data_IF_302128262422
#
_entry.id   IF_302128262422
#
_cell.length_a   1.000
_cell.length_b   1.000
_cell.length_c   1.000
_cell.angle_alpha   90.00
_cell.angle_beta   90.00
_cell.angle_gamma   90.00
#
_symmetry.space_group_name_H-M   'P 1'
#
loop_
_entity.id
_entity.type
_entity.pdbx_description
1 polymer ?
#
# COMPACT_ATOMS: atom_id res chain seq x y z
N UNK A 1 18.97 -20.88 30.72
CA UNK A 1 17.97 -21.02 29.46
C UNK A 1 18.70 -20.54 28.37
N UNK A 2 18.38 -21.11 27.41
CA UNK A 2 18.65 -20.50 25.69
C UNK A 2 18.65 -18.93 25.05
N UNK A 3 19.43 -18.36 24.53
CA UNK A 3 19.30 -16.83 24.41
C UNK A 3 18.51 -17.07 22.71
N UNK A 4 17.40 -15.94 22.59
CA UNK A 4 16.48 -15.77 21.89
C UNK A 4 17.15 -15.58 20.64
N UNK A 5 17.45 -16.68 19.47
CA UNK A 5 17.63 -16.36 18.29
C UNK A 5 16.61 -16.19 17.05
N UNK A 6 16.79 -15.30 15.96
CA UNK A 6 15.54 -15.85 14.51
C UNK A 6 15.21 -16.79 14.10
N UNK A 7 16.12 -17.96 14.35
CA UNK A 7 15.88 -19.70 13.96
C UNK A 7 14.84 -19.99 15.15
N UNK A 8 14.70 -19.67 16.22
CA UNK A 8 13.66 -19.87 17.61
C UNK A 8 12.30 -19.39 17.14
N UNK A 9 12.36 -18.18 16.04
CA UNK A 9 11.16 -18.19 16.11
C UNK A 9 10.33 -18.88 15.28
N UNK A 10 9.71 -19.43 15.54
CA UNK A 10 8.47 -20.74 14.66
C UNK A 10 7.61 -20.22 13.73
N UNK A 11 7.36 -19.95 12.72
CA UNK A 11 6.09 -20.16 11.50
C UNK A 11 5.54 -21.32 11.80
N UNK A 12 4.30 -21.37 12.84
CA UNK A 12 3.36 -22.40 12.63
C UNK A 12 2.56 -22.69 10.96
N UNK A 13 2.36 -21.05 11.17
CA UNK A 13 1.17 -21.17 9.38
C UNK A 13 1.22 -19.77 8.86
N UNK A 14 1.04 -19.70 8.15
CA UNK A 14 0.80 -18.60 6.72
C UNK A 14 -0.03 -18.57 6.43
N UNK A 15 -1.00 -17.70 6.19
CA UNK A 15 -2.37 -17.64 5.00
C UNK A 15 -2.57 -16.40 4.71
N UNK A 16 -3.01 -16.73 3.67
CA UNK A 16 -3.32 -14.99 2.70
C UNK A 16 -4.44 -15.12 1.39
N UNK A 17 -5.72 -15.08 1.66
CA UNK A 17 -6.54 -14.96 0.89
C UNK A 17 -7.61 -13.75 1.08
N UNK A 18 -8.65 -13.89 -0.13
CA UNK A 18 -9.82 -13.06 -0.10
C UNK A 18 -11.31 -13.79 0.92
N UNK A 19 -11.46 -12.86 1.71
CA UNK A 19 -12.99 -13.18 2.15
C UNK A 19 -14.38 -13.44 1.14
N UNK A 20 -14.14 -14.54 0.68
CA UNK A 20 -15.42 -14.80 0.03
C UNK A 20 -16.48 -14.37 0.45
N UNK A 21 -17.27 -14.17 1.61
CA UNK A 21 -18.57 -13.35 2.34
C UNK A 21 -18.05 -11.97 2.02
N UNK A 22 -17.37 -11.34 1.40
CA UNK A 22 -17.19 -9.83 1.25
C UNK A 22 -17.34 -9.94 -0.32
N UNK A 23 -17.32 -8.66 -1.30
CA UNK A 23 -17.62 -8.07 -2.57
C UNK A 23 -17.37 -6.97 -2.41
N UNK A 24 -17.04 -6.07 -3.72
CA UNK A 24 -17.41 -4.54 -4.16
C UNK A 24 -18.75 -3.74 -3.26
N UNK A 25 -18.38 -2.88 -2.42
CA UNK A 25 -19.73 -2.18 -2.05
C UNK A 25 -19.27 -1.09 -2.97
N UNK A 26 -20.89 -0.24 -3.46
CA UNK A 26 -20.86 0.82 -4.13
C UNK A 26 -21.77 1.88 -3.02
N UNK A 27 -21.26 2.86 -2.91
CA UNK A 27 -22.52 3.78 -2.89
C UNK A 27 -22.70 5.44 -3.51
N UNK A 28 -23.74 5.56 -4.48
CA UNK A 28 -23.35 7.13 -4.83
C UNK A 28 -23.80 7.99 -4.10
N UNK A 29 -23.38 9.29 -4.59
CA UNK A 29 -23.89 10.52 -3.47
C UNK A 29 -24.63 11.24 -4.96
N UNK A 30 -25.05 12.26 -4.36
CA UNK A 30 -25.10 13.39 -5.77
C UNK A 30 -23.91 13.74 -6.78
N UNK A 31 -22.84 13.73 -5.59
CA UNK A 31 -20.99 14.34 -6.35
C UNK A 31 -20.18 13.34 -6.30
N UNK A 32 -20.46 12.38 -5.80
CA UNK A 32 -19.16 11.24 -5.40
C UNK A 32 -19.84 9.99 -5.20
N UNK A 33 -18.93 9.06 -6.10
CA UNK A 33 -18.95 7.28 -6.07
C UNK A 33 -18.34 7.12 -4.94
N UNK A 34 -18.52 6.39 -3.77
CA UNK A 34 -18.02 5.49 -2.67
C UNK A 34 -17.47 4.23 -3.13
N UNK A 35 -17.01 3.72 -3.31
CA UNK A 35 -16.60 2.31 -3.12
C UNK A 35 -15.98 1.51 -2.40
N UNK A 36 -16.54 0.37 -1.32
CA UNK A 36 -15.12 -0.39 -0.75
C UNK A 36 -14.96 -1.52 -1.28
N UNK A 37 -13.64 -2.41 -1.35
CA UNK A 37 -13.58 -2.92 -1.96
C UNK A 37 -13.60 -4.68 -1.44
N UNK A 38 -13.78 -6.13 -2.01
CA UNK A 38 -13.38 -7.16 -1.04
C UNK A 38 -12.07 -7.02 -0.28
N UNK A 39 -12.36 -7.59 0.68
CA UNK A 39 -11.19 -7.80 2.05
C UNK A 39 -10.46 -8.64 1.94
N UNK A 40 -9.02 -8.19 1.94
CA UNK A 40 -7.94 -9.23 1.93
C UNK A 40 -7.57 -9.68 3.29
N UNK A 41 -7.21 -11.05 3.50
CA UNK A 41 -6.31 -11.42 4.73
C UNK A 41 -5.36 -11.88 4.62
N UNK A 42 -4.24 -11.47 5.35
CA UNK A 42 -2.91 -12.02 6.16
C UNK A 42 -2.80 -12.34 7.13
N UNK A 43 -2.30 -13.65 7.20
CA UNK A 43 -2.59 -14.15 8.98
C UNK A 43 -1.41 -15.40 8.99
N UNK A 44 -0.50 -14.97 10.11
CA UNK A 44 0.76 -15.66 10.39
C UNK A 44 0.60 -16.01 12.36
N UNK A 45 0.34 -17.15 12.00
CA UNK A 45 0.26 -18.29 13.40
C UNK A 45 2.33 -18.14 13.81
N UNK A 46 2.41 -17.31 14.83
CA UNK A 46 4.26 -17.76 15.62
C UNK A 46 4.43 -18.52 16.88
N UNK A 47 4.86 -19.16 16.82
CA UNK A 47 5.37 -19.53 18.39
C UNK A 47 6.85 -19.40 18.62
N UNK A 48 6.89 -19.05 20.08
CA UNK A 48 8.11 -18.52 20.88
C UNK A 48 8.39 -19.85 21.83
N UNK A 49 10.23 -19.95 22.15
CA UNK A 49 10.11 -21.06 23.19
C UNK A 49 10.05 -19.97 24.70
N UNK A 50 10.39 -20.88 25.79
CA UNK A 50 11.07 -20.57 26.79
C UNK A 50 12.18 -20.33 26.44
N UNK A 51 13.46 -18.70 26.64
CA UNK A 51 14.12 -18.02 26.34
C UNK A 51 14.05 -16.98 27.04
N UNK A 52 15.99 -16.46 26.71
CA UNK A 52 15.67 -15.36 27.12
C UNK A 52 16.20 -14.15 25.73
N UNK A 53 15.67 -13.18 25.72
CA UNK A 53 16.03 -12.13 24.60
C UNK A 53 16.82 -11.17 25.48
N UNK A 54 17.79 -10.83 24.52
CA UNK A 54 19.45 -10.34 25.45
C UNK A 54 18.90 -8.67 24.49
N UNK A 55 17.91 -8.49 23.98
CA UNK A 55 17.64 -7.15 23.43
C UNK A 55 16.23 -7.18 23.29
N UNK A 56 15.86 -6.00 22.90
CA UNK A 56 13.66 -6.08 22.65
C UNK A 56 14.13 -6.46 20.77
N UNK A 57 12.97 -7.41 20.73
CA UNK A 57 12.76 -7.65 19.53
C UNK A 57 11.03 -7.02 19.20
N UNK A 58 11.15 -6.82 17.74
CA UNK A 58 9.85 -6.73 17.12
C UNK A 58 9.27 -7.82 16.30
N UNK A 59 8.05 -8.72 15.99
CA UNK A 59 7.87 -9.68 14.89
C UNK A 59 6.50 -9.40 14.65
N UNK A 60 6.74 -8.91 13.29
CA UNK A 60 5.82 -8.49 12.36
C UNK A 60 5.22 -8.38 11.30
N UNK A 61 4.20 -7.97 10.72
CA UNK A 61 4.19 -7.81 8.99
C UNK A 61 4.73 -6.72 8.39
N UNK A 62 5.14 -6.62 7.61
CA UNK A 62 5.26 -5.54 6.61
C UNK A 62 5.00 -5.65 5.27
N UNK A 63 4.07 -4.86 4.98
CA UNK A 63 3.04 -4.67 3.58
C UNK A 63 3.70 -3.28 2.58
N UNK A 64 3.93 -3.79 1.38
CA UNK A 64 4.63 -2.85 0.41
C UNK A 64 4.43 -2.82 -1.45
N UNK A 65 3.26 -2.07 -2.10
CA UNK A 65 3.20 -2.02 -3.13
C UNK A 65 4.38 -1.72 -4.12
N UNK A 66 4.63 -2.60 -4.97
CA UNK A 66 5.52 -2.65 -6.26
C UNK A 66 4.72 -2.80 -7.49
N UNK A 67 3.68 -2.28 -8.06
CA UNK A 67 2.70 -2.25 -8.61
C UNK A 67 1.50 -1.17 -8.35
N UNK A 68 1.17 -0.04 -9.03
CA UNK A 68 -0.39 0.56 -8.97
C UNK A 68 -0.54 0.66 -10.45
N UNK A 69 -1.98 0.58 -10.88
CA UNK A 69 -2.41 0.90 -11.76
C UNK A 69 -4.17 1.64 -11.66
N UNK A 70 -3.93 3.15 -11.19
CA UNK A 70 -5.47 3.30 -10.22
C UNK A 70 -5.92 4.47 -11.12
N UNK A 71 -6.94 4.08 -11.95
CA UNK A 71 -7.61 4.95 -13.00
C UNK A 71 -8.82 5.53 -12.98
N UNK A 72 -9.20 6.56 -12.87
CA UNK A 72 -10.93 7.02 -13.28
C UNK A 72 -10.72 7.67 -14.69
N UNK A 73 -11.76 7.25 -15.25
CA UNK A 73 -11.57 7.25 -17.08
C UNK A 73 -12.95 8.31 -17.29
N UNK A 74 -12.60 9.43 -18.00
CA UNK A 74 -14.09 10.25 -18.24
C UNK A 74 -14.11 10.42 -19.96
N UNK A 75 -14.72 9.40 -20.09
CA UNK A 75 -14.85 8.71 -21.91
C UNK A 75 -13.48 9.71 -22.41
N UNK A 76 -13.77 10.20 -23.47
CA UNK A 76 -12.81 10.63 -24.81
C UNK A 76 -11.92 11.72 -24.17
N UNK A 77 -12.29 12.25 -23.06
CA UNK A 77 -12.13 13.62 -22.08
C UNK A 77 -10.85 13.34 -21.89
N UNK A 78 -10.22 12.34 -21.42
CA UNK A 78 -9.14 11.96 -20.46
C UNK A 78 -9.25 10.98 -19.56
N UNK A 79 -8.25 10.84 -19.01
CA UNK A 79 -8.41 10.07 -17.41
C UNK A 79 -7.47 10.67 -16.39
N UNK A 80 -8.00 10.37 -14.90
CA UNK A 80 -6.96 10.77 -13.77
C UNK A 80 -6.30 9.54 -13.19
N UNK A 81 -4.88 9.81 -13.06
CA UNK A 81 -4.30 8.38 -12.41
C UNK A 81 -3.72 9.06 -11.03
N UNK A 82 -3.86 7.57 -9.87
CA UNK A 82 -3.35 8.03 -9.23
C UNK A 82 -1.90 7.14 -8.98
N UNK A 83 -0.86 8.05 -8.44
CA UNK A 83 0.25 7.50 -9.41
C UNK A 83 1.31 7.70 -7.91
N UNK A 84 2.26 6.37 -7.68
CA UNK A 84 3.87 7.03 -7.04
C UNK A 84 4.49 6.91 -7.93
N UNK A 85 5.15 8.88 -7.45
CA UNK A 85 6.66 9.38 -8.10
C UNK A 85 7.88 8.12 -7.99
N UNK A 86 7.80 7.76 -6.98
CA UNK A 86 9.36 6.74 -6.77
C UNK A 86 9.08 5.97 -7.57
N UNK A 87 7.84 5.21 -7.87
CA UNK A 87 7.50 3.68 -8.34
C UNK A 87 7.71 4.01 -9.88
N UNK A 88 7.12 5.05 -10.77
CA UNK A 88 6.53 6.07 -12.11
C UNK A 88 8.39 6.08 -12.93
N UNK A 89 9.06 6.55 -12.02
CA UNK A 89 10.27 7.16 -12.27
C UNK A 89 11.57 6.00 -11.84
N UNK A 90 11.12 4.89 -11.15
CA UNK A 90 12.40 3.70 -10.71
C UNK A 90 12.56 4.60 -9.89
N UNK A 91 12.82 5.44 -9.23
CA UNK A 91 13.52 5.44 -8.07
C UNK A 91 13.65 4.73 -6.95
N UNK A 92 12.26 3.89 -6.29
CA UNK A 92 12.49 3.06 -5.85
C UNK A 92 11.22 1.55 -6.61
N UNK A 93 11.58 0.66 -5.88
CA UNK A 93 11.05 -0.53 -6.63
C UNK A 93 9.82 -0.92 -5.94
N UNK A 94 9.16 -0.15 -4.60
CA UNK A 94 8.45 -0.85 -3.99
C UNK A 94 8.05 0.54 -3.09
N UNK A 95 6.80 0.79 -2.49
CA UNK A 95 6.56 2.12 -1.29
C UNK A 95 5.79 1.34 -0.31
N UNK A 96 6.46 0.88 0.97
CA UNK A 96 5.77 0.71 2.42
C UNK A 96 4.32 1.22 2.64
N UNK A 97 3.71 0.26 2.90
CA UNK A 97 2.24 0.52 3.23
C UNK A 97 1.30 0.35 4.45
N UNK A 98 2.59 0.89 5.50
CA UNK A 98 1.62 0.83 6.65
C UNK A 98 0.81 2.23 6.87
N UNK A 99 0.94 2.39 8.14
CA UNK A 99 -0.32 3.45 8.51
C UNK A 99 0.40 5.26 9.06
N UNK A 100 2.12 4.77 8.35
CA UNK A 100 2.52 5.97 8.40
C UNK A 100 2.71 6.51 10.08
N UNK A 101 2.73 6.03 11.48
CA UNK A 101 2.71 6.02 12.63
C UNK A 101 4.48 5.08 13.14
N UNK A 102 4.15 4.00 12.18
CA UNK A 102 5.70 3.27 13.15
C UNK A 102 6.13 2.38 11.54
N UNK A 103 7.12 2.33 11.34
CA UNK A 103 7.97 1.82 10.15
C UNK A 103 8.73 0.39 10.58
N UNK A 104 8.61 -0.54 10.39
CA UNK A 104 7.93 -0.94 8.82
C UNK A 104 6.61 -1.61 8.88
N UNK A 105 6.11 -1.64 9.88
CA UNK A 105 5.11 -2.73 10.32
C UNK A 105 4.02 -2.00 9.90
N UNK A 106 2.58 -2.80 9.03
CA UNK A 106 0.95 -2.14 8.38
C UNK A 106 0.30 -1.99 9.45
N UNK A 107 0.70 -1.97 10.56
CA UNK A 107 -0.35 -1.28 11.89
C UNK A 107 0.39 -1.75 13.56
N UNK A 108 0.17 -1.31 14.42
CA UNK A 108 0.49 -1.29 15.77
C UNK A 108 -0.29 -2.56 16.12
N UNK A 109 -1.69 -2.34 15.99
CA UNK A 109 -2.72 -3.29 16.87
C UNK A 109 -2.61 -4.99 16.19
N UNK A 110 -2.19 -5.08 14.87
CA UNK A 110 -2.90 -6.60 15.11
C UNK A 110 -1.97 -7.15 14.04
N UNK A 111 -0.67 -6.39 13.50
CA UNK A 111 0.23 -6.83 12.47
C UNK A 111 2.03 -6.71 13.26
N UNK A 112 2.05 -6.33 14.83
CA UNK A 112 2.86 -6.61 15.40
C UNK A 112 3.11 -7.19 16.77
N UNK A 113 4.43 -7.81 17.02
CA UNK A 113 4.02 -8.77 18.47
C UNK A 113 5.70 -7.88 18.42
N UNK A 114 5.47 -7.12 20.21
CA UNK A 114 6.68 -7.09 20.95
C UNK A 114 7.24 -7.85 21.86
N UNK A 115 8.77 -7.93 22.35
CA UNK A 115 9.58 -8.63 23.15
C UNK A 115 10.83 -7.76 24.11
N UNK A 116 10.01 -7.81 25.04
CA UNK A 116 11.09 -6.72 25.84
C UNK A 116 12.35 -7.70 26.25
N UNK A 117 13.77 -7.27 26.23
CA UNK A 117 14.50 -7.99 26.70
C UNK A 117 14.17 -8.31 28.48
N UNK A 118 15.04 -9.85 28.59
CA UNK A 118 14.08 -10.39 29.59
C UNK A 118 14.26 -12.17 29.33
N UNK A 119 13.49 -12.71 30.38
CA UNK A 119 12.83 -13.74 30.14
C UNK A 119 11.49 -13.30 29.23
N UNK A 120 11.29 -14.85 28.29
CA UNK A 120 10.36 -14.72 27.67
C UNK A 120 9.93 -15.69 28.08
N UNK A 121 8.47 -16.33 27.95
CA UNK A 121 8.24 -17.73 28.53
C UNK A 121 6.99 -18.30 26.82
N UNK A 122 7.36 -19.28 26.67
CA UNK A 122 6.44 -20.26 25.78
C UNK A 122 5.14 -19.45 25.53
N UNK A 123 5.26 -19.50 23.99
CA UNK A 123 4.06 -18.30 23.73
C UNK A 123 3.58 -19.11 21.82
N UNK A 124 2.09 -18.79 21.85
CA UNK A 124 1.95 -18.83 20.51
C UNK A 124 0.75 -17.18 20.35
N UNK A 125 1.04 -16.87 19.28
CA UNK A 125 0.35 -15.52 18.94
C UNK A 125 -0.14 -15.49 17.06
N UNK A 126 -0.87 -14.32 16.83
CA UNK A 126 -1.61 -15.00 15.71
C UNK A 126 -1.38 -12.86 15.64
N UNK A 127 -0.41 -12.88 13.89
CA UNK A 127 -0.51 -11.54 13.36
C UNK A 127 -1.56 -10.98 11.92
N UNK A 128 -1.82 -9.94 12.10
CA UNK A 128 -2.86 -10.10 10.78
C UNK A 128 -2.51 -8.88 10.13
N UNK A 129 -2.79 -8.83 8.98
CA UNK A 129 -3.31 -7.69 7.63
C UNK A 129 -5.15 -8.09 7.21
N UNK A 130 -5.49 -6.94 7.38
CA UNK A 130 -6.59 -6.58 7.29
C UNK A 130 -6.56 -5.64 6.11
N UNK A 131 -6.78 -5.78 4.78
CA UNK A 131 -6.52 -4.75 4.05
C UNK A 131 -7.98 -4.42 2.85
N UNK A 132 -8.38 -3.46 2.62
CA UNK A 132 -9.47 -3.28 2.08
C UNK A 132 -9.18 -1.89 1.25
N UNK A 133 -10.32 -1.17 0.31
CA UNK A 133 -9.60 -0.34 -0.24
C UNK A 133 -11.23 0.43 -0.11
N UNK A 134 -11.19 1.81 0.04
CA UNK A 134 -11.98 2.82 0.43
C UNK A 134 -12.11 4.11 -0.16
N UNK A 135 -11.88 4.20 -1.62
CA UNK A 135 -11.91 5.54 -1.80
C UNK A 135 -13.17 6.51 -2.16
N UNK A 136 -12.70 7.67 -2.25
CA UNK A 136 -14.05 8.11 -3.11
C UNK A 136 -13.86 9.15 -4.54
N UNK A 137 -14.75 8.81 -5.08
CA UNK A 137 -14.57 9.30 -6.91
C UNK A 137 -15.52 10.11 -7.16
N UNK A 138 -15.20 11.46 -7.85
CA UNK A 138 -16.06 12.54 -8.05
C UNK A 138 -16.48 12.23 -9.27
N UNK A 139 -17.96 12.23 -9.29
CA UNK A 139 -18.47 11.84 -11.13
C UNK A 139 -18.09 12.98 -11.67
N UNK A 140 -17.56 14.22 -11.64
CA UNK A 140 -17.08 15.08 -12.59
C UNK A 140 -16.39 15.84 -11.90
N UNK A 141 -14.87 16.14 -13.32
CA UNK A 141 -14.01 16.87 -12.62
C UNK A 141 -14.36 18.44 -11.77
N UNK A 142 -13.65 18.48 -11.21
CA UNK A 142 -14.20 19.63 -9.92
C UNK A 142 -13.78 21.34 -11.03
N UNK A 143 -12.67 21.22 -11.97
CA UNK A 143 -12.68 22.61 -12.51
C UNK A 143 -12.97 22.34 -13.94
N UNK A 144 -13.67 21.14 -14.22
CA UNK A 144 -14.28 21.10 -16.32
C UNK A 144 -15.21 20.86 -16.04
N UNK A 145 -16.42 21.44 -16.31
CA UNK A 145 -17.76 21.18 -16.72
C UNK A 145 -17.78 20.07 -17.77
N UNK A 146 -18.71 18.88 -17.52
CA UNK A 146 -19.26 17.72 -18.56
C UNK A 146 -18.17 16.55 -18.68
N UNK A 147 -17.17 16.49 -17.64
CA UNK A 147 -15.99 15.83 -17.36
C UNK A 147 -16.65 14.60 -17.05
N UNK A 148 -17.11 13.54 -17.03
CA UNK A 148 -18.09 12.70 -16.31
C UNK A 148 -17.12 11.44 -16.42
N UNK A 149 -17.27 10.66 -15.53
CA UNK A 149 -16.44 9.17 -15.03
C UNK A 149 -17.63 8.77 -15.74
N UNK A 150 -16.56 7.07 -16.67
CA UNK A 150 -17.21 6.20 -16.96
C UNK A 150 -16.86 5.09 -17.07
N UNK A 151 -15.86 5.08 -16.27
CA UNK A 151 -15.20 3.56 -15.99
C UNK A 151 -13.96 4.23 -14.44
N UNK A 152 -14.03 3.11 -13.69
CA UNK A 152 -12.66 2.97 -12.61
C UNK A 152 -12.30 1.63 -13.15
N UNK A 153 -10.45 1.88 -13.07
CA UNK A 153 -9.67 0.39 -13.24
C UNK A 153 -8.91 0.67 -11.89
N UNK A 154 -8.50 -0.07 -11.61
CA UNK A 154 -7.62 -0.66 -10.22
C UNK A 154 -7.07 -2.38 -10.08
N UNK A 155 -5.50 -2.17 -9.92
CA UNK A 155 -4.61 -2.58 -10.21
C UNK A 155 -3.42 -2.73 -9.75
N UNK A 156 -3.47 -3.37 -8.14
CA UNK A 156 -2.16 -3.26 -7.94
C UNK A 156 -1.64 -3.97 -7.10
N UNK A 157 0.00 -4.84 -6.61
CA UNK A 157 0.48 -6.10 -6.44
C UNK A 157 0.94 -5.28 -5.41
N UNK A 158 1.04 -6.26 -4.27
CA UNK A 158 2.04 -5.80 -3.22
C UNK A 158 2.70 -7.60 -2.48
N UNK A 159 3.68 -7.19 -1.78
CA UNK A 159 4.42 -7.81 -0.86
C UNK A 159 3.99 -7.75 0.55
N UNK A 160 4.19 -8.90 1.12
CA UNK A 160 4.42 -8.90 2.59
C UNK A 160 5.28 -9.98 3.09
N UNK A 161 5.82 -9.60 4.29
CA UNK A 161 6.95 -10.02 4.44
C UNK A 161 6.75 -10.18 6.16
N UNK A 162 6.80 -11.56 6.78
CA UNK A 162 6.76 -11.75 7.89
C UNK A 162 8.36 -11.31 8.65
N UNK A 163 8.36 -10.61 9.30
CA UNK A 163 9.94 -9.86 9.88
C UNK A 163 9.79 -10.22 11.37
N UNK A 164 11.67 -10.54 11.96
CA UNK A 164 11.64 -10.06 13.36
C UNK A 164 12.64 -9.23 13.29
N UNK A 165 12.70 -8.37 14.15
CA UNK A 165 13.65 -6.99 13.91
C UNK A 165 14.30 -7.11 15.64
N UNK A 166 15.56 -7.53 15.30
CA UNK A 166 16.29 -7.41 17.10
C UNK A 166 17.03 -6.19 16.88
N UNK A 167 16.42 -5.06 18.12
CA UNK A 167 16.53 -3.95 18.19
C UNK A 167 18.52 -3.99 18.14
N UNK A 168 18.70 -3.03 17.69
CA UNK A 168 19.91 -2.29 17.74
C UNK A 168 20.58 -1.96 19.44
N UNK A 169 22.03 -1.66 19.56
CA UNK A 169 22.78 -0.80 20.71
C UNK A 169 23.40 0.02 20.25
N UNK A 170 23.97 0.94 21.14
CA UNK A 170 24.75 1.89 20.54
C UNK A 170 26.20 1.82 19.81
N UNK A 171 26.34 0.19 19.22
CA UNK A 171 27.20 -0.15 19.12
C UNK A 171 27.45 -1.37 17.32
N UNK A 172 25.77 -1.46 17.62
CA UNK A 172 25.59 -2.46 16.69
C UNK A 172 23.86 -1.89 15.67
N UNK A 173 23.64 -1.84 14.48
CA UNK A 173 22.91 -1.30 13.80
C UNK A 173 21.39 -2.97 14.17
N UNK A 174 20.26 -2.07 13.96
CA UNK A 174 18.88 -3.21 14.00
C UNK A 174 19.49 -4.52 13.03
N UNK A 175 18.79 -5.72 13.38
CA UNK A 175 18.91 -6.59 12.74
C UNK A 175 17.80 -7.20 12.34
N UNK A 176 17.51 -7.33 10.88
CA UNK A 176 16.06 -7.34 10.19
C UNK A 176 16.51 -9.49 9.20
N UNK A 177 15.54 -9.85 10.48
CA UNK A 177 15.37 -11.22 9.79
C UNK A 177 14.00 -11.37 8.74
N UNK A 178 14.01 -12.22 7.98
CA UNK A 178 12.76 -12.72 7.18
C UNK A 178 12.19 -13.68 7.61
N UNK A 179 11.27 -13.84 7.74
CA UNK A 179 10.56 -15.63 8.25
C UNK A 179 10.19 -15.84 7.11
N UNK A 180 9.45 -15.04 6.67
CA UNK A 180 7.86 -15.45 5.74
C UNK A 180 7.36 -14.36 4.35
N UNK A 181 7.92 -14.64 3.23
CA UNK A 181 7.25 -13.67 2.36
C UNK A 181 5.69 -14.28 1.14
N UNK A 182 4.41 -13.12 1.28
CA UNK A 182 3.81 -13.38 0.34
C UNK A 182 3.71 -12.55 -0.36
N UNK A 183 2.73 -13.14 -1.63
CA UNK A 183 2.98 -11.52 -2.38
C UNK A 183 0.89 -11.80 -2.82
N UNK A 184 0.69 -10.73 -3.10
CA UNK A 184 -0.72 -10.67 -3.71
C UNK A 184 -1.36 -9.61 -4.44
N UNK A 185 -2.76 -9.48 -5.28
CA UNK A 185 -2.46 -8.50 -6.13
C UNK A 185 -4.29 -8.41 -5.84
N UNK A 186 -4.45 -7.01 -6.32
CA UNK A 186 -6.30 -6.88 -6.34
C UNK A 186 -6.26 -5.85 -7.95
N UNK A 187 -7.24 -6.64 -8.21
CA UNK A 187 -8.09 -6.16 -9.62
C UNK A 187 -9.65 -6.03 -9.95
N UNK A 188 -9.32 -4.86 -10.32
CA UNK A 188 -11.43 -4.31 -10.00
C UNK A 188 -11.54 -3.58 -11.53
N UNK A 189 -12.50 -3.34 -12.16
CA UNK A 189 -12.92 -2.70 -12.85
C UNK A 189 -14.48 -2.36 -12.83
N UNK A 190 -15.00 -1.39 -12.86
CA UNK A 190 -16.30 -0.52 -12.89
C UNK A 190 -16.71 0.02 -13.71
N UNK A 191 -18.00 -0.22 -14.39
CA UNK A 191 -18.13 0.75 -15.64
C UNK A 191 -19.15 1.63 -14.94
N UNK A 192 -19.48 2.67 -15.28
CA UNK A 192 -20.28 4.21 -14.77
C UNK A 192 -20.94 4.63 -16.27
N UNK A 193 -22.17 4.86 -16.18
CA UNK A 193 -22.93 5.40 -16.84
C UNK A 193 -23.60 6.65 -16.53
N UNK A 194 -22.94 8.01 -16.99
CA UNK A 194 -22.93 9.14 -16.35
C UNK A 194 -24.20 9.79 -16.48
N UNK A 195 -25.47 9.26 -17.59
CA UNK A 195 -26.27 9.72 -17.64
C UNK A 195 -27.81 8.71 -16.91
N UNK A 196 -27.23 7.98 -16.04
CA UNK A 196 -28.10 7.24 -15.40
C UNK A 196 -28.54 7.97 -13.71
N UNK A 197 -29.25 7.98 -13.29
CA UNK A 197 -29.63 8.81 -12.36
C UNK A 197 -28.41 7.94 -10.96
N UNK A 198 -28.77 8.87 -10.21
CA UNK A 198 -28.00 8.48 -8.95
C UNK A 198 -28.47 7.19 -8.26
N UNK A 199 -27.62 6.63 -8.26
CA UNK A 199 -28.38 5.14 -7.72
C UNK A 199 -28.01 3.72 -8.60
N UNK A 200 -27.53 4.23 -9.85
CA UNK A 200 -28.08 3.70 -11.05
C UNK A 200 -26.80 3.68 -12.17
N UNK A 201 -26.00 4.58 -11.61
CA UNK A 201 -24.92 5.13 -12.35
C UNK A 201 -23.90 3.95 -12.27
N UNK A 202 -23.54 2.95 -11.67
CA UNK A 202 -22.60 2.00 -11.58
C UNK A 202 -23.49 0.87 -12.17
N UNK A 203 -23.10 0.51 -13.43
CA UNK A 203 -23.19 -0.81 -13.89
C UNK A 203 -23.03 -1.66 -14.47
N UNK A 204 -21.98 -1.87 -14.05
CA UNK A 204 -20.89 -3.35 -13.31
C UNK A 204 -20.06 -3.21 -12.82
N UNK A 205 -19.72 -4.46 -11.82
CA UNK A 205 -18.21 -4.42 -11.22
C UNK A 205 -17.91 -5.53 -11.72
N UNK A 206 -16.90 -5.81 -12.17
CA UNK A 206 -15.96 -6.50 -12.11
C UNK A 206 -14.92 -6.91 -11.30
N UNK A 207 -14.43 -7.58 -10.18
CA UNK A 207 -14.15 -7.82 -8.88
C UNK A 207 -13.61 -9.36 -8.93
N UNK A 208 -12.59 -9.76 -10.05
CA UNK A 208 -11.54 -11.17 -9.85
C UNK A 208 -10.58 -11.22 -9.35
N UNK A 209 -10.54 -11.51 -8.43
CA UNK A 209 -9.09 -11.80 -7.95
C UNK A 209 -9.15 -13.68 -8.13
N UNK A 210 -7.26 -13.20 -8.07
CA UNK A 210 -6.62 -14.41 -8.52
C UNK A 210 -6.39 -15.06 -7.18
N UNK A 211 -7.33 -16.44 -6.85
CA UNK A 211 -7.36 -17.22 -5.72
C UNK A 211 -5.98 -17.87 -5.49
N UNK A 212 -4.76 -17.77 -5.60
CA UNK A 212 -3.74 -18.06 -5.68
C UNK A 212 -2.38 -17.07 -5.24
N UNK A 213 -3.00 -16.27 -3.88
CA UNK A 213 -1.54 -15.54 -3.44
C UNK A 213 -0.24 -16.59 -3.62
N UNK A 214 0.72 -15.89 -4.22
CA UNK A 214 2.19 -16.76 -4.35
C UNK A 214 2.90 -16.46 -3.28
N UNK A 215 2.81 -17.77 -1.99
CA UNK A 215 4.04 -17.89 -1.05
C UNK A 215 4.97 -18.14 -1.87
N UNK A 216 6.26 -17.24 -1.75
CA UNK A 216 7.78 -18.28 -1.95
C UNK A 216 8.34 -18.90 -1.13
N UNK A 217 8.83 -20.01 -1.43
CA UNK A 217 9.13 -20.86 -1.11
C UNK A 217 10.78 -20.42 -0.23
N UNK A 218 11.32 -20.63 0.98
CA UNK A 218 12.20 -20.79 2.03
C UNK A 218 13.73 -20.29 1.29
N UNK A 219 13.90 -20.73 0.40
CA UNK A 219 14.95 -20.71 -0.67
C UNK A 219 15.50 -19.52 -1.29
N UNK A 220 13.84 -18.48 -1.85
CA UNK A 220 14.46 -18.06 -2.62
C UNK A 220 14.07 -16.13 -0.95
N UNK A 221 14.23 -16.87 0.20
CA UNK A 221 14.38 -15.38 1.54
C UNK A 221 15.50 -15.29 1.44
N UNK A 222 16.82 -15.65 0.56
CA UNK A 222 18.30 -14.91 1.05
C UNK A 222 18.68 -13.34 0.66
N UNK A 223 17.59 -12.88 0.23
CA UNK A 223 17.57 -11.39 0.00
C UNK A 223 16.70 -11.04 0.99
N UNK A 224 17.14 -10.18 1.92
CA UNK A 224 16.62 -9.37 2.85
C UNK A 224 15.32 -8.58 2.47
N UNK A 225 14.88 -7.81 3.49
CA UNK A 225 13.42 -7.15 3.55
C UNK A 225 14.36 -5.80 2.87
N UNK A 226 13.70 -5.27 1.54
CA UNK A 226 14.29 -3.92 0.85
C UNK A 226 13.81 -3.23 1.39
N UNK A 227 15.24 -2.25 1.55
CA UNK A 227 15.06 -1.12 2.48
C UNK A 227 13.62 0.29 2.32
N UNK A 228 13.43 0.43 1.04
CA UNK A 228 12.27 1.26 0.26
C UNK A 228 11.07 0.58 1.46
N UNK A 229 10.73 -0.76 1.69
CA UNK A 229 9.67 -1.45 2.63
C UNK A 229 9.66 -1.06 4.06
N UNK A 230 10.89 -0.50 4.35
CA UNK A 230 11.31 -0.89 5.93
C UNK A 230 11.13 1.38 6.26
N UNK A 231 11.08 2.03 4.94
CA UNK A 231 11.35 3.55 5.48
C UNK A 231 9.76 4.36 5.00
N UNK A 232 9.60 5.27 5.61
CA UNK A 232 8.92 6.45 4.80
C UNK A 232 9.00 7.21 2.77
N UNK A 233 8.67 7.76 2.63
CA UNK A 233 6.79 7.97 2.72
C UNK A 233 6.67 6.40 2.28
N UNK A 234 4.88 6.20 3.33
CA UNK A 234 4.10 5.16 3.00
C UNK A 234 3.23 5.34 2.03
N UNK A 235 2.49 4.58 1.51
CA UNK A 235 1.90 4.43 0.09
C UNK A 235 0.76 5.72 0.34
N UNK A 236 -0.14 5.99 1.15
CA UNK A 236 -1.21 7.30 1.40
C UNK A 236 -0.54 8.59 1.20
N UNK A 237 0.92 8.58 1.49
CA UNK A 237 1.60 9.75 2.06
C UNK A 237 2.28 10.35 0.50
N UNK A 238 2.70 8.79 -0.18
CA UNK A 238 3.70 9.44 -1.63
C UNK A 238 2.56 9.19 -2.82
N UNK A 239 1.50 9.10 -2.92
CA UNK A 239 0.19 8.92 -3.76
C UNK A 239 -0.17 10.38 -4.17
N UNK A 240 -0.07 10.76 -5.45
CA UNK A 240 -0.43 11.53 -6.38
C UNK A 240 -1.90 11.59 -6.91
N UNK A 241 -3.25 12.09 -7.12
CA UNK A 241 -3.90 12.45 -8.17
C UNK A 241 -3.67 13.28 -9.19
N UNK A 242 -3.34 12.61 -10.54
CA UNK A 242 -3.07 13.83 -11.71
C UNK A 242 -4.01 13.34 -12.67
N UNK A 243 -4.69 14.58 -13.62
CA UNK A 243 -5.31 14.39 -14.36
C UNK A 243 -4.59 14.87 -16.05
N UNK A 244 -4.83 13.72 -16.77
CA UNK A 244 -4.42 13.55 -18.13
C UNK A 244 -5.50 13.98 -18.86
N UNK A 245 -5.64 15.07 -19.57
CA UNK A 245 -6.23 15.53 -20.25
C UNK A 245 -5.43 14.71 -21.80
N UNK A 246 -6.83 14.39 -23.17
CA UNK A 246 -6.82 13.53 -24.01
C UNK A 246 -6.86 14.75 -25.47
N UNK A 247 -6.97 16.13 -24.97
CA UNK A 247 -7.17 17.59 -25.72
C UNK A 247 -5.64 17.24 -25.85
N UNK A 248 -5.45 17.73 -27.33
CA UNK A 248 -3.67 18.20 -27.95
C UNK A 248 -3.71 19.92 -27.68
N UNK A 249 -2.55 20.02 -26.85
CA UNK A 249 -1.97 21.01 -25.98
C UNK A 249 -2.43 21.43 -24.85
N UNK A 250 -3.39 20.31 -23.74
CA UNK A 250 -3.89 20.33 -22.51
C UNK A 250 -2.58 19.98 -21.69
N UNK A 251 -2.18 20.47 -20.54
CA UNK A 251 -1.05 19.84 -19.75
C UNK A 251 -1.54 18.91 -19.00
N UNK A 252 -0.58 17.99 -18.47
CA UNK A 252 -0.98 17.11 -16.76
C UNK A 252 -1.77 18.51 -15.75
N UNK A 253 -2.69 17.85 -14.91
CA UNK A 253 -2.88 18.62 -13.69
C UNK A 253 -3.07 17.64 -12.61
N UNK A 254 -2.37 18.55 -11.57
CA UNK A 254 -2.34 17.49 -9.97
C UNK A 254 -4.03 18.10 -9.35
N UNK A 255 -4.46 16.89 -9.20
CA UNK A 255 -5.84 17.19 -8.54
C UNK A 255 -5.61 17.28 -7.06
N UNK A 256 -4.45 16.19 -6.83
CA UNK A 256 -4.29 15.87 -5.01
C UNK A 256 -2.77 15.59 -5.00
N UNK A 257 -1.87 16.84 -4.40
CA UNK A 257 -1.09 16.29 -3.93
C UNK A 257 -0.15 15.40 -3.56
N UNK A 258 0.75 15.02 -3.24
CA UNK A 258 1.55 13.66 -2.46
C UNK A 258 1.71 14.81 -1.28
N UNK A 259 1.14 14.10 0.31
CA UNK A 259 1.52 14.44 1.60
C UNK A 259 3.58 14.47 1.49
N UNK A 260 3.99 13.49 1.11
CA UNK A 260 5.35 13.46 0.97
C UNK A 260 6.01 13.35 -0.37
N UNK A 261 7.60 13.76 -0.89
CA UNK A 261 8.30 13.21 -2.06
C UNK A 261 9.51 12.85 -1.35
N UNK A 262 10.17 12.16 -2.33
CA UNK A 262 11.61 12.08 -1.93
C UNK A 262 13.00 12.88 -2.88
N UNK A 263 12.06 13.44 -3.47
CA UNK A 263 13.08 14.77 -4.43
C UNK A 263 12.46 16.25 -4.07
N UNK A 264 13.53 17.08 -4.58
CA UNK A 264 12.84 18.68 -4.30
C UNK A 264 11.65 18.39 -5.63
N UNK A 265 11.01 19.63 -4.52
CA UNK A 265 9.38 19.53 -5.61
C UNK A 265 9.37 20.35 -6.76
N UNK A 266 10.24 21.11 -7.13
CA UNK A 266 10.68 21.32 -8.37
C UNK A 266 10.89 20.27 -9.98
N UNK A 267 11.92 18.86 -9.25
CA UNK A 267 11.91 17.68 -9.59
C UNK A 267 10.63 17.27 -9.91
N UNK A 268 10.03 17.02 -8.85
CA UNK A 268 8.95 16.10 -8.92
C UNK A 268 7.93 16.52 -9.70
N UNK A 269 7.49 18.02 -9.95
CA UNK A 269 6.79 18.36 -10.51
C UNK A 269 6.88 18.22 -12.46
N UNK A 270 8.42 18.45 -12.67
CA UNK A 270 8.87 18.52 -13.67
C UNK A 270 8.61 16.85 -14.20
N UNK A 271 8.90 15.80 -13.12
CA UNK A 271 9.03 14.57 -13.47
C UNK A 271 7.73 14.43 -13.78
N UNK A 272 6.61 14.65 -13.42
CA UNK A 272 5.39 14.51 -12.89
C UNK A 272 4.16 14.92 -14.15
N UNK A 273 4.49 16.33 -14.07
CA UNK A 273 3.54 17.30 -15.22
C UNK A 273 4.41 17.82 -15.99
N UNK A 274 5.71 17.84 -16.16
CA UNK A 274 6.33 18.51 -17.41
C UNK A 274 7.21 19.39 -17.49
N UNK A 275 8.33 19.51 -18.19
CA UNK A 275 9.25 21.00 -17.84
C UNK A 275 8.53 22.49 -18.08
N UNK A 276 7.07 22.32 -18.76
CA UNK A 276 6.60 23.60 -18.81
C UNK A 276 5.96 24.06 -17.78
N UNK A 277 5.66 23.06 -17.06
CA UNK A 277 5.02 23.40 -15.81
C UNK A 277 5.70 23.75 -14.28
N UNK A 278 4.86 25.08 -13.58
CA UNK A 278 5.63 25.78 -12.51
C UNK A 278 4.37 25.90 -11.15
N UNK A 279 4.68 25.08 -10.59
CA UNK A 279 3.58 24.97 -9.37
C UNK A 279 4.57 25.71 -7.92
N UNK A 280 3.98 26.02 -7.02
CA UNK A 280 4.65 26.35 -5.88
C UNK A 280 4.16 24.91 -4.76
N UNK A 281 5.04 24.83 -4.23
CA UNK A 281 4.81 23.13 -3.28
C UNK A 281 4.18 23.49 -1.92
N UNK A 282 2.67 22.77 -1.79
CA UNK A 282 1.52 22.96 -1.14
C UNK A 282 2.35 22.67 0.22
N UNK A 283 2.25 23.30 1.10
CA UNK A 283 2.36 23.43 2.62
C UNK A 283 2.53 22.08 3.11
N UNK A 284 1.61 21.04 2.71
CA UNK A 284 1.45 19.94 3.76
C UNK A 284 2.11 18.99 3.18
N UNK A 285 2.59 19.20 1.92
CA UNK A 285 3.95 18.27 1.79
C UNK A 285 5.18 18.73 2.12
N UNK A 286 5.98 17.68 2.40
CA UNK A 286 6.84 17.15 2.92
C UNK A 286 7.86 16.70 2.37
N UNK A 287 9.23 17.04 2.23
CA UNK A 287 10.62 16.47 1.82
C UNK A 287 10.78 15.29 2.29
N UNK A 288 10.84 13.67 2.26
CA UNK A 288 11.68 12.90 3.06
C UNK A 288 13.05 12.70 2.45
N UNK A 289 14.13 12.87 3.27
CA UNK A 289 15.25 12.65 2.97
C UNK A 289 15.49 11.22 3.21
N UNK A 290 16.43 10.31 2.07
CA UNK A 290 16.26 8.43 2.68
C UNK A 290 17.71 8.36 3.43
#
# INVERSE_FOLDING_TARGET
MKKLEAEDIRVKQIRAFYDVSTGTEVKETEFMLFYKTQIFYCQAEVELPDCVADRDWDIGLVQACDYMYLANIYEEKGLSLWEFHPLKFGLRNLINDSDGRQYPFYSFSQSLHSIRRGQVSASSFTLQIKDYFHPSVVWELPYKKGVQLSEINRQQKFHIWLVAIKSGNRFNKEEVHVLDRIQWEYNLHLQVDPHMPVGERVRKIYDMQNPYTSIQDQLCLENGIPEAATKAPHCNAAQSLIWYPNENKSVAKILVPPKQVIVPWDIWVNDMLGPSVKLTKPSETCLVLD
#
